data_IF_688376401680
#
_entry.id   IF_688376401680
#
_cell.length_a   1.000
_cell.length_b   1.000
_cell.length_c   1.000
_cell.angle_alpha   90.00
_cell.angle_beta   90.00
_cell.angle_gamma   90.00
#
_symmetry.space_group_name_H-M   'P 1'
#
loop_
_entity.id
_entity.type
_entity.pdbx_description
1 polymer ?
#
# COMPACT_ATOMS: atom_id res chain seq x y z
N UNK A 1 7.65 -9.89 1.35
CA UNK A 1 7.20 -9.92 0.17
C UNK A 1 5.78 -9.36 -0.06
N UNK A 2 4.98 -8.45 -1.11
CA UNK A 2 3.36 -8.40 -0.89
C UNK A 2 3.40 -7.60 -2.15
N UNK A 3 2.30 -8.79 -3.17
CA UNK A 3 2.02 -8.22 -4.72
C UNK A 3 0.81 -7.46 -4.28
N UNK A 4 0.70 -6.11 -4.81
CA UNK A 4 -0.61 -5.86 -4.89
C UNK A 4 -1.15 -5.56 -6.41
N UNK A 5 -2.21 -5.67 -6.75
CA UNK A 5 -3.06 -5.47 -7.81
C UNK A 5 -4.22 -4.54 -7.48
N UNK A 6 -4.39 -3.47 -8.00
CA UNK A 6 -5.55 -2.65 -8.21
C UNK A 6 -6.60 -3.52 -9.04
N UNK A 7 -7.75 -4.09 -8.55
CA UNK A 7 -8.46 -4.97 -9.80
C UNK A 7 -9.97 -4.34 -9.70
N UNK A 8 -9.91 -2.37 -9.43
CA UNK A 8 -10.88 -1.99 -9.98
C UNK A 8 -11.04 -1.49 -11.37
N UNK A 9 -12.20 -1.15 -11.82
CA UNK A 9 -12.78 -1.19 -13.35
C UNK A 9 -12.30 0.17 -13.36
N UNK A 10 -12.46 1.51 -12.26
CA UNK A 10 -12.64 2.80 -12.89
C UNK A 10 -12.18 3.59 -11.28
N UNK A 11 -11.58 3.21 -10.13
CA UNK A 11 -11.12 3.45 -9.06
C UNK A 11 -9.79 3.85 -9.21
N UNK A 12 -9.21 4.38 -8.88
CA UNK A 12 -7.64 4.59 -7.83
C UNK A 12 -7.83 3.87 -6.64
N UNK A 13 -6.79 3.45 -5.89
CA UNK A 13 -7.13 3.31 -4.87
C UNK A 13 -5.71 3.24 -3.65
N UNK A 14 -6.11 4.06 -2.78
CA UNK A 14 -4.84 3.96 -1.73
C UNK A 14 -4.80 2.70 -1.04
N UNK A 15 -3.32 2.14 -1.21
CA UNK A 15 -3.17 0.84 -0.12
C UNK A 15 -2.12 1.28 1.18
N UNK A 16 -2.80 0.66 1.72
CA UNK A 16 -1.72 0.98 3.84
C UNK A 16 -2.20 -0.02 4.14
N UNK A 17 -1.00 -0.33 5.16
CA UNK A 17 -0.95 -1.16 6.54
C UNK A 17 -0.45 -0.83 7.88
N UNK A 18 -1.39 -0.52 8.47
CA UNK A 18 -1.50 -0.02 9.67
C UNK A 18 -0.28 -0.21 10.44
N UNK A 19 0.60 0.69 11.23
CA UNK A 19 1.67 0.93 11.72
C UNK A 19 2.85 0.45 11.29
N UNK A 20 2.16 0.02 9.69
CA UNK A 20 3.86 -0.44 8.49
C UNK A 20 4.70 0.75 7.44
N UNK A 21 5.33 0.52 7.56
CA UNK A 21 5.82 1.37 6.14
C UNK A 21 6.20 0.34 4.98
N UNK A 22 6.30 1.06 4.06
CA UNK A 22 6.14 0.13 2.67
C UNK A 22 6.67 0.76 1.84
N UNK A 23 7.65 -0.41 0.97
CA UNK A 23 9.20 -0.26 0.34
C UNK A 23 8.86 -0.39 -1.13
N UNK A 24 8.53 0.36 -1.80
CA UNK A 24 8.10 -0.31 -3.32
C UNK A 24 9.54 -0.34 -4.06
N UNK A 25 9.24 -1.90 -4.46
CA UNK A 25 10.65 -2.36 -5.91
C UNK A 25 10.38 -2.29 -7.13
N UNK A 26 9.09 -2.11 -7.41
CA UNK A 26 8.97 -2.41 -8.46
C UNK A 26 6.77 -1.59 -8.96
N UNK A 27 6.77 -1.31 -10.20
CA UNK A 27 5.23 -1.40 -10.74
C UNK A 27 5.20 -1.63 -11.78
N UNK A 28 4.04 -2.33 -12.43
CA UNK A 28 4.15 -3.19 -13.74
C UNK A 28 4.76 -3.55 -14.38
N UNK A 29 5.58 -5.00 -13.60
CA UNK A 29 6.65 -5.51 -14.14
C UNK A 29 8.10 -4.83 -14.29
N UNK A 30 7.95 -3.44 -13.40
CA UNK A 30 8.97 -2.85 -13.80
C UNK A 30 9.86 -2.22 -12.92
N UNK A 31 10.97 -2.76 -12.48
CA UNK A 31 11.97 -1.97 -11.69
C UNK A 31 12.23 -1.07 -11.32
N UNK A 32 11.65 -0.56 -9.63
CA UNK A 32 12.41 1.14 -9.81
C UNK A 32 13.10 0.77 -8.57
N UNK A 33 13.62 2.35 -8.40
CA UNK A 33 14.51 2.81 -7.24
C UNK A 33 13.63 2.28 -6.37
N UNK A 34 14.34 1.89 -4.99
CA UNK A 34 13.19 0.92 -3.37
C UNK A 34 12.95 2.86 -3.39
N UNK A 35 11.97 3.41 -2.93
CA UNK A 35 11.65 4.40 -2.12
C UNK A 35 10.35 3.78 -1.11
N UNK A 36 10.28 4.54 -0.04
CA UNK A 36 9.63 3.91 1.05
C UNK A 36 8.68 5.13 1.14
N UNK A 37 7.26 4.86 1.94
CA UNK A 37 6.09 5.39 1.83
C UNK A 37 5.10 4.69 2.69
N UNK A 38 4.22 5.55 3.57
CA UNK A 38 3.45 4.71 4.60
C UNK A 38 2.00 4.20 3.12
N UNK A 39 1.48 5.25 2.49
CA UNK A 39 0.51 4.80 1.46
C UNK A 39 1.19 4.72 0.12
N UNK A 40 0.48 3.76 -0.50
CA UNK A 40 0.48 3.50 -2.31
C UNK A 40 -0.82 4.01 -2.91
N UNK A 41 -0.09 4.57 -4.06
CA UNK A 41 -0.99 4.81 -4.81
C UNK A 41 -1.54 3.82 -6.38
N UNK A 42 -2.69 3.26 -6.39
CA UNK A 42 -2.65 1.96 -7.48
C UNK A 42 -3.57 2.59 -8.24
N UNK A 43 -3.17 2.69 -9.90
CA UNK A 43 -4.51 3.34 -11.26
C UNK A 43 -5.34 1.81 -11.51
N UNK A 44 -6.37 2.12 -11.52
CA UNK A 44 -6.93 0.37 -12.06
C UNK A 44 -5.93 -0.27 -13.11
N UNK A 45 -5.96 -1.21 -12.64
CA UNK A 45 -5.11 -2.66 -13.85
C UNK A 45 -3.88 -2.61 -13.24
N UNK A 46 -3.04 -1.80 -12.36
CA UNK A 46 -2.06 -1.34 -11.91
C UNK A 46 -1.35 -2.48 -11.08
N UNK A 47 -0.44 -2.85 -11.39
CA UNK A 47 0.05 -3.69 -10.00
C UNK A 47 1.44 -3.01 -9.57
N UNK A 48 1.86 -3.61 -8.34
CA UNK A 48 2.79 -2.91 -7.79
C UNK A 48 3.86 -4.61 -6.35
N UNK A 49 4.93 -4.54 -6.66
CA UNK A 49 5.96 -5.15 -5.45
C UNK A 49 5.92 -4.94 -4.79
N UNK A 50 5.68 -4.55 -2.90
CA UNK A 50 6.07 -3.98 -2.11
C UNK A 50 6.96 -4.74 -0.66
N UNK A 51 8.04 -4.50 -0.23
CA UNK A 51 8.72 -5.32 1.01
C UNK A 51 7.94 -4.41 2.00
N UNK A 52 6.95 -5.41 2.95
CA UNK A 52 6.71 -5.12 4.22
C UNK A 52 7.92 -5.09 5.10
N UNK A 53 7.92 -4.10 5.71
CA UNK A 53 9.23 -4.72 6.98
C UNK A 53 8.40 -5.02 8.64
N UNK A 54 8.55 -5.93 8.70
CA UNK A 54 7.83 -6.69 9.89
C UNK A 54 8.83 -5.54 11.55
N UNK A 55 7.76 -5.65 12.18
CA UNK A 55 8.70 -5.01 13.05
C UNK A 55 9.21 -5.96 14.20
N UNK A 56 10.35 -6.27 14.77
CA UNK A 56 11.20 -6.77 15.41
C UNK A 56 10.13 -6.97 17.03
N UNK A 57 9.95 -5.44 17.21
CA UNK A 57 9.30 -5.36 18.21
C UNK A 57 7.94 -5.92 18.31
N UNK A 58 7.04 -5.75 17.29
CA UNK A 58 5.92 -6.59 17.38
C UNK A 58 5.76 -7.97 17.21
N UNK A 59 6.82 -9.26 16.52
CA UNK A 59 7.15 -10.34 16.34
C UNK A 59 6.79 -10.76 17.76
N UNK A 60 7.31 -9.79 18.92
CA UNK A 60 7.01 -10.75 20.53
C UNK A 60 6.30 -10.40 20.98
N UNK A 61 4.99 -9.74 20.53
CA UNK A 61 3.79 -9.82 20.81
C UNK A 61 2.81 -10.87 19.92
N UNK A 62 2.98 -12.00 20.60
CA UNK A 62 2.41 -13.24 19.90
C UNK A 62 0.79 -13.23 19.66
N UNK A 63 0.37 -12.94 17.84
CA UNK A 63 -0.83 -12.58 17.75
C UNK A 63 -0.83 -11.21 17.22
N UNK A 64 0.04 -10.27 17.66
CA UNK A 64 -0.08 -9.07 17.05
C UNK A 64 -1.34 -8.49 15.86
N UNK A 65 -2.33 -7.96 15.58
CA UNK A 65 -3.36 -7.66 14.46
C UNK A 65 -3.05 -6.07 13.70
N UNK A 66 -3.27 -6.31 12.63
CA UNK A 66 -2.94 -4.89 12.23
C UNK A 66 -3.69 -4.40 10.79
N UNK A 67 -4.95 -3.51 10.64
CA UNK A 67 -5.25 -3.68 9.53
C UNK A 67 -4.53 -3.33 8.32
N UNK A 68 -4.55 -4.25 7.33
CA UNK A 68 -4.81 -3.66 5.46
C UNK A 68 -5.61 -3.08 5.44
N UNK A 69 -5.56 -1.86 4.64
CA UNK A 69 -6.63 -1.19 4.25
C UNK A 69 -6.59 -0.40 2.79
N UNK A 70 -7.84 -0.39 2.13
CA UNK A 70 -7.96 0.16 0.95
C UNK A 70 -8.63 1.03 1.04
N UNK A 71 -8.83 2.28 0.33
CA UNK A 71 -9.55 3.32 -0.02
C UNK A 71 -9.40 4.07 -1.12
N UNK A 72 -10.51 4.90 -1.68
CA UNK A 72 -10.49 5.44 -2.98
C UNK A 72 -9.91 6.56 -2.65
N UNK A 73 -9.19 6.96 -4.10
CA UNK A 73 -8.59 8.09 -4.61
C UNK A 73 -10.09 8.77 -5.50
N UNK A 74 -10.60 9.71 -5.53
CA UNK A 74 -11.48 10.51 -6.77
C UNK A 74 -11.08 11.91 -6.64
N UNK A 75 -9.96 12.00 -8.37
CA UNK A 75 -9.48 13.63 -8.31
C UNK A 75 -10.71 14.55 -8.25
N UNK A 76 -10.79 15.88 -7.90
CA UNK A 76 -11.02 16.77 -7.85
C UNK A 76 -12.46 17.25 -8.83
N UNK A 77 -12.14 16.44 -10.07
CA UNK A 77 -13.33 16.71 -11.15
C UNK A 77 -14.28 15.27 -10.98
N UNK A 78 -13.99 14.52 -10.61
CA UNK A 78 -14.88 13.08 -10.68
C UNK A 78 -16.10 13.23 -10.03
N UNK A 79 -16.75 14.41 -9.27
CA UNK A 79 -17.84 14.70 -8.04
C UNK A 79 -19.00 14.15 -8.99
N UNK A 80 -18.82 13.27 -10.28
CA UNK A 80 -20.61 13.17 -10.69
C UNK A 80 -20.88 11.60 -10.06
N UNK A 81 -20.05 10.88 -9.44
CA UNK A 81 -19.92 9.30 -9.40
C UNK A 81 -19.67 9.26 -7.73
N UNK A 82 -21.17 8.50 -6.92
CA UNK A 82 -20.84 8.22 -5.87
C UNK A 82 -19.65 7.20 -5.44
N UNK A 83 -18.85 6.98 -4.51
CA UNK A 83 -18.07 6.41 -4.19
C UNK A 83 -17.37 6.13 -2.84
N UNK A 84 -17.68 4.70 -2.67
CA UNK A 84 -17.29 4.25 -1.52
C UNK A 84 -15.85 5.08 -0.32
N UNK A 85 -17.01 5.64 0.33
CA UNK A 85 -16.37 6.21 1.46
C UNK A 85 -15.45 5.74 2.92
N UNK A 86 -16.01 4.75 2.95
CA UNK A 86 -15.45 3.92 3.76
C UNK A 86 -14.49 3.03 2.87
N UNK A 87 -13.40 2.56 3.76
CA UNK A 87 -11.83 2.05 3.36
C UNK A 87 -12.47 0.36 3.49
N UNK A 88 -11.94 -0.36 2.95
CA UNK A 88 -12.02 -1.55 2.82
C UNK A 88 -11.38 -2.36 3.73
N UNK A 89 -11.08 -3.28 4.68
CA UNK A 89 -10.15 -3.78 5.43
C UNK A 89 -9.50 -5.43 5.44
N UNK A 90 -8.66 -5.62 5.60
CA UNK A 90 -8.04 -7.28 6.08
C UNK A 90 -7.30 -7.02 7.31
N UNK A 91 -7.08 -8.39 7.72
CA UNK A 91 -6.00 -8.35 8.94
C UNK A 91 -4.98 -9.45 8.58
N UNK A 92 -3.61 -8.01 8.89
CA UNK A 92 -2.09 -8.95 9.03
C UNK A 92 -2.23 -9.41 10.37
N UNK A 93 -2.16 -10.78 10.62
CA UNK A 93 -2.05 -11.38 11.88
C UNK A 93 -0.29 -12.10 12.36
N UNK A 94 0.67 -11.17 12.85
CA UNK A 94 1.45 -11.53 13.23
C UNK A 94 1.47 -13.32 13.52
N UNK A 95 2.64 -14.13 13.74
CA UNK A 95 2.37 -15.69 13.43
C UNK A 95 2.39 -15.74 15.37
N UNK A 96 1.88 -16.78 15.57
CA UNK A 96 1.86 -17.33 17.06
C UNK A 96 1.52 -18.14 17.38
N UNK A 97 2.79 -19.12 17.53
CA UNK A 97 2.73 -20.82 17.52
C UNK A 97 1.46 -21.40 18.61
N UNK A 98 0.85 -20.63 19.49
CA UNK A 98 0.03 -20.66 20.03
C UNK A 98 -1.69 -20.38 20.37
N UNK A 99 -1.51 -19.51 19.82
CA UNK A 99 -2.97 -18.63 19.44
C UNK A 99 -4.00 -19.42 18.79
N UNK A 100 -5.13 -19.49 19.53
CA UNK A 100 -6.31 -19.53 18.73
C UNK A 100 -6.71 -19.03 17.50
N UNK A 101 -7.26 -18.87 16.34
CA UNK A 101 -7.65 -17.99 15.56
C UNK A 101 -9.09 -17.03 16.08
N UNK A 102 -8.13 -15.34 16.20
CA UNK A 102 -9.02 -14.91 16.72
C UNK A 102 -9.13 -13.99 18.13
N UNK A 103 -7.66 -14.73 18.42
CA UNK A 103 -7.47 -13.88 19.93
C UNK A 103 -6.24 -12.67 19.74
N UNK A 104 -7.22 -11.45 19.71
CA UNK A 104 -6.93 -10.77 19.57
C UNK A 104 -5.67 -9.99 20.85
N UNK A 105 -4.47 -9.21 20.02
CA UNK A 105 -3.55 -8.92 20.89
C UNK A 105 -3.47 -7.12 19.88
N UNK A 106 -3.86 -6.04 20.51
CA UNK A 106 -3.50 -5.18 20.05
C UNK A 106 -5.02 -4.51 19.77
N UNK A 107 -4.84 -2.54 19.17
CA UNK A 107 -5.58 -1.87 19.13
C UNK A 107 -5.94 -2.19 17.44
N UNK A 108 -6.93 -2.40 16.99
CA UNK A 108 -6.98 -2.68 15.47
C UNK A 108 -7.60 -1.37 15.20
N UNK A 109 -6.56 -0.13 14.56
CA UNK A 109 -6.99 0.86 14.02
C UNK A 109 -6.77 1.61 12.75
N UNK A 110 -7.69 1.70 11.56
CA UNK A 110 -7.54 2.68 10.52
C UNK A 110 -6.15 2.97 10.26
N UNK A 111 -5.43 2.81 9.11
CA UNK A 111 -4.32 3.98 8.83
C UNK A 111 -4.65 4.99 8.44
N UNK A 112 -4.14 6.09 8.05
CA UNK A 112 -4.24 7.28 7.95
C UNK A 112 -3.90 7.24 6.49
N UNK A 113 -4.80 7.57 5.69
CA UNK A 113 -4.99 8.07 4.53
C UNK A 113 -5.12 9.60 4.34
N UNK A 114 -4.43 10.06 3.14
CA UNK A 114 -4.63 10.98 2.43
C UNK A 114 -6.08 11.71 2.33
N UNK A 115 -6.17 12.99 1.87
CA UNK A 115 -7.81 13.01 1.90
C UNK A 115 -7.76 12.28 0.48
N UNK A 116 -9.26 12.21 -0.17
CA UNK A 116 -9.84 11.31 -1.32
C UNK A 116 -9.63 12.37 -2.64
N UNK A 117 -8.87 13.15 -2.47
CA UNK A 117 -8.78 14.55 -3.62
C UNK A 117 -7.50 15.19 -3.43
N UNK A 118 -6.44 14.45 -2.76
CA UNK A 118 -5.17 14.99 -2.29
C UNK A 118 -4.48 14.69 -4.01
N UNK A 119 -4.36 15.54 -4.57
CA UNK A 119 -3.39 15.72 -5.65
C UNK A 119 -2.25 16.10 -5.55
N UNK A 120 -1.69 16.65 -4.29
CA UNK A 120 -0.25 16.63 -3.93
C UNK A 120 0.22 15.84 -3.65
N UNK A 121 -0.70 14.82 -2.73
CA UNK A 121 0.00 13.48 -2.46
C UNK A 121 0.25 12.09 -4.06
N UNK A 122 -0.70 12.52 -4.85
CA UNK A 122 -0.55 11.90 -5.97
C UNK A 122 0.23 12.26 -6.32
N UNK A 123 0.91 13.65 -7.17
CA UNK A 123 1.97 14.04 -7.76
C UNK A 123 3.15 13.52 -6.96
N UNK A 124 3.75 13.68 -5.92
CA UNK A 124 4.60 13.20 -5.17
C UNK A 124 5.34 11.95 -5.00
N UNK A 125 3.84 10.78 -4.81
CA UNK A 125 4.01 9.18 -5.06
C UNK A 125 4.19 8.99 -6.58
N UNK A 126 3.54 9.83 -7.46
CA UNK A 126 3.96 9.47 -9.27
C UNK A 126 5.75 9.93 -9.16
N UNK A 127 6.20 11.05 -8.84
CA UNK A 127 6.97 11.41 -8.90
C UNK A 127 8.28 10.62 -8.36
N UNK A 128 8.13 9.97 -6.89
CA UNK A 128 8.89 8.80 -6.68
C UNK A 128 9.35 7.96 -7.24
N UNK A 129 8.47 7.41 -8.32
CA UNK A 129 8.14 6.12 -8.71
C UNK A 129 9.51 6.32 -10.21
N UNK A 130 10.52 5.71 -9.84
CA UNK A 130 11.74 5.95 -10.86
C UNK A 130 12.10 4.44 -11.17
N UNK A 131 12.10 4.36 -13.06
CA UNK A 131 12.67 2.90 -13.16
C UNK A 131 14.13 2.67 -12.81
N UNK A 132 14.60 1.37 -12.97
CA UNK A 132 16.05 1.14 -12.63
C UNK A 132 16.19 1.43 -14.27
N UNK A 133 16.81 2.54 -14.81
CA UNK A 133 17.16 2.97 -16.09
C UNK A 133 18.37 2.02 -16.33
N UNK A 134 18.67 0.66 -17.39
CA UNK A 134 19.17 0.26 -17.66
C UNK A 134 20.47 1.34 -18.86
N UNK A 135 21.45 1.62 -18.48
CA UNK A 135 22.22 2.24 -18.96
C UNK A 135 23.10 1.19 -19.91
N UNK A 136 22.28 1.20 -21.20
CA UNK A 136 23.02 0.81 -22.75
C UNK A 136 24.45 1.90 -22.87
N UNK A 137 25.05 1.34 -22.41
CA UNK A 137 26.23 2.15 -23.10
C UNK A 137 26.79 0.95 -24.30
N UNK A 138 26.15 1.05 -25.02
CA UNK A 138 26.75 0.52 -26.52
C UNK A 138 28.33 0.98 -26.54
N UNK A 139 29.11 0.46 -26.20
CA UNK A 139 30.49 0.36 -27.16
C UNK A 139 30.36 0.33 -28.35
N UNK A 140 30.32 1.16 -29.31
CA UNK A 140 30.33 1.05 -30.58
C UNK A 140 32.52 0.36 -30.75
#
# INVERSE_FOLDING_TARGET
MLRVINAAINFQMYFAVQNHTLTVVEIDAEYTTPFTTDVILLAPGQTTSILLKLSTQTILDDGAQFYIAASVYSPPNASLVPFPTVPTTAILQYGCASCVIGSRSGSLALPTFPAANDTNFQANFTNSLRGIGFSHSCVI
#
